data_IF_300885185923
#
_entry.id   IF_300885185923
#
_cell.length_a   1.000
_cell.length_b   1.000
_cell.length_c   1.000
_cell.angle_alpha   90.00
_cell.angle_beta   90.00
_cell.angle_gamma   90.00
#
_symmetry.space_group_name_H-M   'P 1'
#
loop_
_entity.id
_entity.type
_entity.pdbx_description
1 polymer ?
#
# COMPACT_ATOMS: atom_id res chain seq x y z
N UNK A 1 3.96 -24.23 10.34
CA UNK A 1 2.77 -23.51 9.43
C UNK A 1 2.00 -24.37 8.92
N UNK A 2 1.01 -24.07 8.44
CA UNK A 2 0.16 -25.06 7.83
C UNK A 2 0.42 -25.73 6.50
N UNK A 3 0.09 -26.79 5.61
CA UNK A 3 0.18 -27.27 4.85
C UNK A 3 -0.15 -26.14 3.31
N UNK A 4 -1.41 -25.79 3.73
CA UNK A 4 -2.28 -24.55 2.61
C UNK A 4 -0.88 -23.62 2.70
N UNK A 5 -0.71 -22.58 3.90
CA UNK A 5 0.05 -21.87 3.40
C UNK A 5 1.26 -22.24 3.22
N UNK A 6 2.39 -23.49 3.30
CA UNK A 6 3.31 -23.61 2.26
C UNK A 6 2.87 -24.14 0.74
N UNK A 7 1.87 -24.47 0.52
CA UNK A 7 1.45 -24.79 -0.82
C UNK A 7 1.56 -23.37 -1.66
N UNK A 8 0.57 -22.44 -0.86
CA UNK A 8 0.51 -21.25 -1.84
C UNK A 8 2.19 -20.49 -2.01
N UNK A 9 3.23 -20.38 -1.00
CA UNK A 9 4.12 -20.08 -1.20
C UNK A 9 4.64 -20.83 -2.30
N UNK A 10 4.87 -22.53 -2.57
CA UNK A 10 5.51 -22.68 -3.74
C UNK A 10 4.99 -22.49 -4.95
N UNK A 11 3.63 -22.63 -5.16
CA UNK A 11 2.86 -22.46 -6.44
C UNK A 11 3.14 -21.12 -7.00
N UNK A 12 3.13 -19.67 -6.23
CA UNK A 12 3.48 -18.78 -6.95
C UNK A 12 2.35 -18.23 -7.96
N UNK A 13 2.39 -17.43 -8.17
CA UNK A 13 1.64 -16.45 -9.07
C UNK A 13 2.25 -16.27 -10.62
N UNK A 14 1.01 -16.99 -10.96
CA UNK A 14 1.08 -17.12 -13.21
C UNK A 14 1.62 -15.70 -13.04
N UNK A 15 0.96 -14.15 -12.79
CA UNK A 15 1.45 -12.93 -12.87
C UNK A 15 2.54 -13.16 -12.66
N UNK A 16 3.21 -13.17 -11.58
CA UNK A 16 4.84 -13.03 -11.16
C UNK A 16 5.54 -13.86 -12.21
N UNK A 17 5.18 -15.22 -12.49
CA UNK A 17 5.93 -15.99 -13.67
C UNK A 17 6.09 -15.17 -15.07
N UNK A 18 5.13 -14.70 -15.52
CA UNK A 18 5.06 -13.73 -16.54
C UNK A 18 5.50 -12.75 -16.37
N UNK A 19 6.14 -12.13 -15.55
CA UNK A 19 6.64 -10.81 -15.30
C UNK A 19 8.04 -11.11 -15.37
N UNK A 20 8.50 -12.45 -14.61
CA UNK A 20 9.84 -13.05 -14.66
C UNK A 20 10.09 -13.14 -16.54
N UNK A 21 9.65 -13.16 -17.05
CA UNK A 21 9.76 -14.00 -18.63
C UNK A 21 9.44 -13.00 -19.16
N UNK A 22 9.03 -11.58 -18.80
CA UNK A 22 9.18 -10.58 -20.06
C UNK A 22 10.49 -9.92 -19.05
N UNK A 23 10.71 -9.44 -17.75
CA UNK A 23 12.35 -9.05 -18.04
C UNK A 23 13.32 -10.24 -18.64
N UNK A 24 13.26 -11.18 -18.59
CA UNK A 24 14.03 -12.63 -19.05
C UNK A 24 14.18 -11.48 -20.99
N UNK A 25 13.38 -11.45 -21.74
CA UNK A 25 12.87 -11.02 -22.61
C UNK A 25 13.26 -9.83 -22.93
N UNK A 26 13.23 -8.63 -22.23
CA UNK A 26 13.69 -7.42 -22.14
C UNK A 26 15.12 -7.38 -22.14
N UNK A 27 16.03 -8.06 -21.45
CA UNK A 27 17.57 -8.39 -21.08
C UNK A 27 17.93 -9.22 -22.77
N UNK A 28 16.76 -9.93 -23.25
CA UNK A 28 17.60 -10.60 -24.97
C UNK A 28 17.14 -8.84 -25.61
N UNK A 29 15.88 -9.03 -25.92
CA UNK A 29 15.54 -8.11 -27.27
C UNK A 29 15.62 -6.61 -27.19
N UNK A 30 15.85 -5.89 -25.98
CA UNK A 30 15.46 -4.90 -25.32
C UNK A 30 14.41 -4.26 -24.62
N UNK A 31 14.16 -3.61 -23.73
CA UNK A 31 13.33 -3.03 -23.63
C UNK A 31 12.10 -2.50 -24.16
N UNK A 32 12.50 -2.01 -24.96
CA UNK A 32 11.49 -1.39 -26.08
C UNK A 32 10.75 -2.05 -26.85
N UNK A 33 11.61 -3.75 -27.13
CA UNK A 33 10.52 -4.22 -28.18
C UNK A 33 9.77 -5.21 -27.18
N UNK A 34 10.04 -5.12 -25.63
CA UNK A 34 9.03 -5.91 -25.26
C UNK A 34 7.99 -5.44 -24.71
N UNK A 35 6.49 -5.76 -24.76
CA UNK A 35 5.01 -5.15 -24.58
C UNK A 35 5.03 -5.65 -23.12
N UNK A 36 5.58 -5.45 -22.27
CA UNK A 36 4.52 -6.07 -21.10
C UNK A 36 3.90 -5.37 -20.07
N UNK A 37 2.30 -6.45 -20.44
CA UNK A 37 1.27 -6.05 -19.45
C UNK A 37 0.85 -6.68 -18.22
N UNK A 38 1.93 -7.49 -17.67
CA UNK A 38 1.65 -8.54 -16.61
C UNK A 38 1.62 -8.08 -15.17
N UNK A 39 2.18 -6.89 -15.01
CA UNK A 39 2.21 -6.41 -13.09
C UNK A 39 1.52 -4.97 -13.66
N UNK A 40 0.12 -4.97 -12.61
CA UNK A 40 -0.61 -3.46 -12.50
C UNK A 40 0.21 -2.67 -11.01
N UNK A 41 1.72 -2.79 -11.40
CA UNK A 41 2.56 -1.60 -10.38
C UNK A 41 2.21 -0.34 -10.88
N UNK A 42 1.91 0.51 -9.80
CA UNK A 42 2.06 2.19 -10.44
C UNK A 42 2.87 2.52 -11.09
N UNK A 43 2.85 3.26 -12.30
CA UNK A 43 3.60 3.73 -13.04
C UNK A 43 4.48 5.11 -12.80
N UNK A 44 3.25 6.12 -12.32
CA UNK A 44 3.29 7.42 -11.75
C UNK A 44 4.21 7.94 -10.39
N UNK A 45 5.22 8.23 -10.44
CA UNK A 45 6.01 8.92 -9.59
C UNK A 45 5.17 9.65 -8.21
N UNK A 46 5.72 9.33 -6.96
CA UNK A 46 4.82 10.35 -6.45
C UNK A 46 4.91 11.69 -6.66
N UNK A 47 4.28 12.94 -6.35
CA UNK A 47 4.08 14.50 -6.47
C UNK A 47 5.37 14.52 -5.53
N UNK A 48 6.10 15.89 -6.57
CA UNK A 48 6.94 16.22 -5.80
C UNK A 48 6.90 16.77 -4.06
N UNK A 49 6.33 17.16 -3.75
CA UNK A 49 5.57 17.62 -1.88
C UNK A 49 5.91 16.49 -1.48
N UNK A 50 5.40 15.12 -1.73
CA UNK A 50 5.36 14.21 -1.38
C UNK A 50 7.27 14.07 -0.59
N UNK A 51 7.68 14.25 -1.64
CA UNK A 51 9.60 13.61 -0.98
C UNK A 51 10.14 14.57 -0.27
N UNK A 52 9.78 16.17 -0.81
CA UNK A 52 10.07 17.43 -0.31
C UNK A 52 9.92 17.07 1.63
N UNK A 53 8.68 16.78 1.58
CA UNK A 53 7.95 16.16 2.80
C UNK A 53 8.45 15.19 3.82
N UNK A 54 8.99 14.15 2.85
CA UNK A 54 9.76 12.86 3.69
C UNK A 54 11.29 13.03 4.16
N UNK A 55 11.84 14.15 3.42
CA UNK A 55 13.28 14.52 3.89
C UNK A 55 13.03 15.43 4.43
N UNK A 56 12.02 16.45 4.75
CA UNK A 56 12.16 17.37 5.89
C UNK A 56 11.63 16.51 6.92
N UNK A 57 11.20 15.67 7.38
CA UNK A 57 10.70 14.80 8.69
C UNK A 57 12.00 13.87 8.96
N UNK A 58 12.48 13.39 8.07
CA UNK A 58 14.05 12.53 8.53
C UNK A 58 15.15 13.16 8.65
N UNK A 59 15.34 14.12 8.18
CA UNK A 59 16.42 15.22 8.35
C UNK A 59 16.20 15.85 9.73
N UNK A 60 15.01 16.46 10.14
CA UNK A 60 14.73 16.89 11.28
C UNK A 60 13.38 16.17 11.70
N UNK A 61 13.83 15.29 12.55
CA UNK A 61 13.00 14.52 13.74
C UNK A 61 12.30 14.67 14.81
N UNK A 62 11.04 14.94 14.72
CA UNK A 62 10.32 15.01 16.26
C UNK A 62 10.66 14.40 16.88
N UNK A 63 10.63 14.69 18.21
CA UNK A 63 11.28 14.25 19.33
C UNK A 63 9.78 13.12 19.48
N UNK A 64 10.02 12.09 19.44
CA UNK A 64 8.54 11.13 20.20
C UNK A 64 8.19 10.26 18.86
N UNK A 65 8.64 11.26 17.60
CA UNK A 65 8.24 10.71 15.67
C UNK A 65 7.90 8.80 15.91
N UNK A 66 8.82 8.41 16.32
CA UNK A 66 8.98 6.51 16.27
C UNK A 66 8.42 6.21 17.06
N UNK A 67 7.97 6.49 18.51
CA UNK A 67 6.95 5.79 19.44
C UNK A 67 5.81 4.80 18.75
N UNK A 68 5.15 4.64 19.56
CA UNK A 68 3.95 3.83 19.11
C UNK A 68 2.75 5.30 19.43
N UNK A 69 1.61 4.56 17.81
CA UNK A 69 0.39 5.45 18.26
C UNK A 69 -0.33 4.68 18.67
N UNK A 70 -1.62 5.46 18.44
CA UNK A 70 -2.81 4.65 18.78
C UNK A 70 -3.29 3.76 17.87
N UNK A 71 -3.79 2.65 18.09
CA UNK A 71 -3.96 1.41 17.80
C UNK A 71 -4.86 2.15 15.90
N UNK A 72 -5.84 2.64 16.35
CA UNK A 72 -6.32 3.36 14.83
C UNK A 72 -5.66 4.30 14.42
N UNK A 73 -4.70 4.61 14.58
CA UNK A 73 -3.66 5.74 13.88
C UNK A 73 -3.56 7.49 14.54
N UNK A 74 -2.77 8.30 14.00
CA UNK A 74 -2.50 9.86 14.75
C UNK A 74 -3.95 9.64 14.38
N UNK A 75 -4.99 10.96 15.73
CA UNK A 75 -5.64 11.42 15.55
C UNK A 75 -5.77 12.83 14.03
N UNK A 76 -4.41 13.09 14.04
CA UNK A 76 -4.17 14.22 13.00
C UNK A 76 -4.50 13.79 11.31
N UNK A 77 -3.87 12.38 11.49
CA UNK A 77 -3.67 11.88 10.67
C UNK A 77 -5.48 11.38 9.70
N UNK A 78 -5.64 10.63 10.59
CA UNK A 78 -7.01 10.08 10.34
C UNK A 78 -7.94 11.34 10.31
N UNK A 79 -7.89 12.68 10.84
CA UNK A 79 -8.69 13.76 10.37
C UNK A 79 -8.44 14.22 8.85
N UNK A 80 -7.36 14.28 8.46
CA UNK A 80 -6.24 14.50 7.39
C UNK A 80 -7.32 13.95 5.71
N UNK A 81 -7.52 12.34 6.36
CA UNK A 81 -7.57 11.43 5.58
C UNK A 81 -9.23 11.24 5.09
N UNK A 82 -10.14 11.52 6.10
CA UNK A 82 -11.82 12.04 6.65
C UNK A 82 -11.60 13.14 5.89
N UNK A 83 -10.96 14.22 5.54
CA UNK A 83 -11.82 15.24 5.38
C UNK A 83 -11.01 15.21 3.50
N UNK A 84 -10.04 14.40 3.03
CA UNK A 84 -9.76 14.25 1.47
C UNK A 84 -10.96 13.15 0.69
N UNK A 85 -11.42 12.66 1.78
CA UNK A 85 -12.52 11.60 1.36
C UNK A 85 -13.27 12.37 1.50
N UNK A 86 -14.22 13.21 2.43
CA UNK A 86 -15.24 14.44 1.94
C UNK A 86 -15.20 15.12 0.66
N UNK A 87 -14.07 15.99 0.60
CA UNK A 87 -14.20 16.59 -0.74
C UNK A 87 -13.80 15.53 -2.11
N UNK A 88 -13.47 14.71 -1.99
CA UNK A 88 -13.55 13.35 -3.25
C UNK A 88 -14.60 12.84 -3.73
N UNK A 89 -15.61 12.49 -2.77
CA UNK A 89 -16.92 11.37 -2.43
C UNK A 89 -17.93 12.74 -2.36
N UNK A 90 -18.01 13.66 -1.48
CA UNK A 90 -18.52 14.58 -0.79
C UNK A 90 -19.71 14.12 0.39
N UNK A 91 -19.03 12.93 0.88
CA UNK A 91 -20.06 12.20 1.80
C UNK A 91 -19.12 12.84 3.06
N UNK A 92 -20.03 12.71 3.96
CA UNK A 92 -19.50 13.63 5.53
C UNK A 92 -18.66 12.03 6.47
N UNK A 93 -17.43 12.35 6.46
CA UNK A 93 -16.12 11.26 7.11
C UNK A 93 -15.92 12.16 8.15
N UNK A 94 -15.66 11.02 9.22
CA UNK A 94 -15.04 11.88 10.82
C UNK A 94 -13.78 11.35 10.76
N UNK A 95 -12.69 11.83 11.62
CA UNK A 95 -11.69 10.99 11.86
C UNK A 95 -12.25 9.84 12.65
N UNK A 96 -12.99 9.94 13.33
CA UNK A 96 -13.52 8.45 14.52
C UNK A 96 -13.91 7.31 13.03
N UNK A 97 -14.51 7.22 12.11
CA UNK A 97 -14.38 6.74 11.04
C UNK A 97 -13.55 6.35 10.29
N UNK A 98 -12.37 6.36 10.53
CA UNK A 98 -11.35 6.00 9.38
C UNK A 98 -10.15 5.29 10.71
N UNK A 99 -9.68 4.41 10.58
CA UNK A 99 -8.60 3.28 10.44
C UNK A 99 -7.30 3.29 10.13
N UNK A 100 -6.30 3.74 10.50
CA UNK A 100 -5.06 3.54 9.38
C UNK A 100 -4.39 2.35 9.80
N UNK A 101 -4.27 1.90 8.29
CA UNK A 101 -3.67 0.44 7.96
C UNK A 101 -2.28 -0.18 7.17
N UNK A 102 -1.79 -0.51 7.19
CA UNK A 102 -0.54 -0.59 6.82
C UNK A 102 -1.00 -1.36 4.93
N UNK A 103 -1.47 -0.38 4.08
CA UNK A 103 -1.76 -0.61 3.00
C UNK A 103 -3.04 -1.51 2.58
N UNK A 104 -4.12 -1.29 1.80
CA UNK A 104 -5.35 -1.62 1.72
C UNK A 104 -5.81 -3.65 1.62
N UNK A 105 -4.10 -4.05 1.51
CA UNK A 105 -4.32 -5.70 1.64
C UNK A 105 -4.75 -6.18 3.76
N UNK A 106 -4.43 -5.01 4.30
CA UNK A 106 -4.28 -4.71 6.00
C UNK A 106 -5.44 -4.74 6.26
N UNK A 107 -6.47 -3.65 5.51
CA UNK A 107 -7.21 -3.55 5.82
C UNK A 107 -8.60 -4.16 5.73
N UNK A 108 -8.47 -5.09 4.49
CA UNK A 108 -8.84 -5.92 4.34
C UNK A 108 -8.77 -7.08 5.29
N UNK A 109 -7.81 -7.37 5.78
CA UNK A 109 -7.77 -8.14 6.75
C UNK A 109 -8.20 -7.95 7.87
N UNK A 110 -8.30 -6.57 8.13
CA UNK A 110 -9.13 -6.19 9.23
C UNK A 110 -10.56 -6.74 9.37
N UNK A 111 -10.85 -5.80 8.13
CA UNK A 111 -12.39 -6.30 7.43
C UNK A 111 -12.89 -7.46 8.13
N UNK A 112 -12.11 -8.77 6.89
CA UNK A 112 -12.57 -9.83 7.10
C UNK A 112 -12.55 -10.58 8.09
N UNK A 113 -11.96 -10.04 8.81
CA UNK A 113 -11.74 -10.81 10.56
C UNK A 113 -12.72 -10.66 11.28
N UNK A 114 -13.37 -9.21 11.26
CA UNK A 114 -13.92 -8.61 12.02
C UNK A 114 -15.04 -9.12 11.82
N UNK A 115 -15.73 -9.25 10.29
CA UNK A 115 -16.66 -9.75 10.27
C UNK A 115 -16.89 -11.15 10.36
N UNK A 116 -16.07 -12.25 10.18
CA UNK A 116 -15.92 -13.21 10.07
C UNK A 116 -15.79 -13.89 11.50
N UNK A 117 -15.44 -13.22 12.12
CA UNK A 117 -14.78 -13.44 13.72
C UNK A 117 -14.58 -12.41 14.66
N UNK A 118 -15.66 -12.02 14.95
CA UNK A 118 -15.33 -10.81 15.45
C UNK A 118 -15.30 -11.21 17.30
#
# INVERSE_FOLDING_TARGET
MSHNVRQQMVEGSWIRRMFEEGNALKALHGADKVCDFSLGNPIVEPPAAFKAEFLRLAEHPVPGMHRYMANAGYEETRAAVAQELERETGISVASRDVVMTCGASGAMNVVLKTLLDP
#
